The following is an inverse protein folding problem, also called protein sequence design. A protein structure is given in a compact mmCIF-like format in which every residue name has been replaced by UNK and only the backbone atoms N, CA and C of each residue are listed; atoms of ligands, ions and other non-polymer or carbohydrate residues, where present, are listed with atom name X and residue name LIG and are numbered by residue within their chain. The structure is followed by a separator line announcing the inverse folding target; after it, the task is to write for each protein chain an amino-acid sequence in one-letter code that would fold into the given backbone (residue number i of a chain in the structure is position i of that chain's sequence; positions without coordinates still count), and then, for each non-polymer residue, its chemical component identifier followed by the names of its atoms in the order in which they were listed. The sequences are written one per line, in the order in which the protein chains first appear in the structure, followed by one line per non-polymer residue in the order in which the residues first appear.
data_IF_301064703269
#
_entry.id   IF_301064703269
#
_cell.length_a   1.000
_cell.length_b   1.000
_cell.length_c   1.000
_cell.angle_alpha   90.00
_cell.angle_beta   90.00
_cell.angle_gamma   90.00
#
_symmetry.space_group_name_H-M   'P 1'
#
loop_
_entity.id
_entity.type
_entity.pdbx_description
1 polymer ?
#
# COMPACT_ATOMS: atom_id res chain seq x y z
N UNK A 1 5.95 28.03 -26.95
CA UNK A 1 7.39 28.64 -26.11
C UNK A 1 6.37 28.44 -24.43
N UNK A 2 6.86 27.73 -23.74
CA UNK A 2 5.20 27.52 -22.35
C UNK A 2 6.36 28.82 -21.30
N UNK A 3 4.89 29.04 -20.96
CA UNK A 3 5.00 30.44 -19.58
C UNK A 3 5.41 29.53 -18.73
N UNK A 4 7.35 29.55 -18.48
CA UNK A 4 7.99 28.70 -17.47
C UNK A 4 7.79 30.20 -16.08
N UNK A 5 7.45 30.05 -14.65
CA UNK A 5 7.41 30.43 -14.35
C UNK A 5 8.71 31.27 -13.90
N UNK A 6 8.95 33.14 -13.76
CA UNK A 6 9.67 33.53 -14.13
C UNK A 6 10.35 34.04 -12.63
N UNK A 7 9.84 33.23 -11.21
CA UNK A 7 10.35 33.74 -10.01
C UNK A 7 11.60 32.50 -10.06
N UNK A 8 12.96 33.28 -9.25
CA UNK A 8 13.87 32.23 -9.20
C UNK A 8 13.24 31.36 -7.57
N UNK A 9 12.42 31.41 -7.14
CA UNK A 9 12.03 31.27 -5.67
C UNK A 9 11.32 29.39 -5.50
N UNK A 10 10.67 29.55 -4.83
CA UNK A 10 9.34 28.04 -4.43
C UNK A 10 8.38 28.52 -5.35
N UNK A 11 7.83 27.86 -5.84
CA UNK A 11 6.43 27.96 -6.81
C UNK A 11 5.83 26.82 -6.72
N UNK A 12 4.45 26.79 -6.60
CA UNK A 12 3.55 25.66 -7.06
C UNK A 12 2.44 25.74 -7.82
N UNK A 13 2.35 24.67 -8.87
CA UNK A 13 1.64 24.60 -9.79
C UNK A 13 0.69 23.55 -9.97
N UNK A 14 -0.75 23.62 -10.34
CA UNK A 14 -1.26 22.10 -10.74
C UNK A 14 -2.24 22.09 -11.94
N UNK A 15 -2.26 21.24 -12.32
CA UNK A 15 -3.66 20.98 -13.54
C UNK A 15 -4.65 20.11 -13.40
N UNK A 16 -5.65 19.65 -13.76
CA UNK A 16 -6.66 19.15 -13.38
C UNK A 16 -7.34 18.46 -15.19
N UNK A 17 -7.43 17.26 -15.18
CA UNK A 17 -7.61 16.78 -16.50
C UNK A 17 -7.54 17.64 -17.35
N UNK A 18 -8.40 18.10 -18.39
CA UNK A 18 -8.46 18.82 -19.54
C UNK A 18 -8.98 20.45 -19.39
N UNK A 19 -8.98 20.73 -18.10
CA UNK A 19 -9.36 21.74 -17.56
C UNK A 19 -8.33 22.88 -17.96
N UNK A 20 -8.13 24.11 -18.03
CA UNK A 20 -7.37 25.69 -18.53
C UNK A 20 -6.13 25.68 -17.19
N UNK A 21 -4.77 25.60 -17.29
CA UNK A 21 -4.09 25.59 -16.77
C UNK A 21 -3.73 26.02 -15.60
N UNK A 22 -4.49 27.80 -16.31
CA UNK A 22 -4.77 29.12 -15.81
C UNK A 22 -5.99 28.36 -14.58
N UNK A 23 -7.36 27.78 -14.89
CA UNK A 23 -8.07 27.76 -13.66
C UNK A 23 -7.90 27.81 -12.44
N UNK A 24 -6.71 27.42 -11.84
CA UNK A 24 -6.65 27.18 -10.56
C UNK A 24 -5.13 27.68 -10.13
N UNK A 25 -5.17 28.19 -9.05
CA UNK A 25 -3.87 28.52 -8.12
C UNK A 25 -3.83 27.81 -7.07
N UNK A 26 -2.42 27.31 -7.00
CA UNK A 26 -2.51 26.29 -5.70
C UNK A 26 -2.24 27.70 -4.20
N UNK A 27 -3.01 27.62 -3.19
CA UNK A 27 -3.03 28.20 -2.34
C UNK A 27 -2.04 27.54 -0.96
N UNK A 28 -2.76 26.16 -0.85
CA UNK A 28 -1.67 25.56 0.21
C UNK A 28 -2.14 23.70 -0.36
N UNK A 29 -0.63 22.84 0.05
CA UNK A 29 -0.92 21.50 -0.23
C UNK A 29 -0.60 20.76 1.14
N UNK A 30 -1.41 19.62 1.60
CA UNK A 30 -0.99 18.15 2.43
C UNK A 30 -0.94 16.89 1.41
N UNK A 31 0.24 16.45 1.21
CA UNK A 31 0.64 15.15 0.62
C UNK A 31 0.90 14.25 1.84
N UNK A 32 -0.12 13.13 2.22
CA UNK A 32 0.45 12.13 2.55
C UNK A 32 0.36 11.03 2.35
N UNK A 33 1.65 10.30 2.75
CA UNK A 33 2.31 9.32 1.61
C UNK A 33 2.93 8.25 2.50
N UNK A 34 2.91 6.65 2.70
CA UNK A 34 3.27 5.69 3.27
C UNK A 34 3.25 4.19 2.56
N UNK A 35 4.44 3.59 2.91
CA UNK A 35 3.99 2.47 2.66
C UNK A 35 3.06 1.39 2.75
N UNK A 36 2.32 1.02 1.59
CA UNK A 36 1.58 0.35 1.90
C UNK A 36 -0.10 0.77 2.60
N UNK A 37 -0.33 1.99 2.17
CA UNK A 37 -0.99 3.06 2.26
C UNK A 37 -1.65 3.94 1.05
N UNK A 38 -2.90 3.97 0.70
CA UNK A 38 -3.34 4.64 0.01
C UNK A 38 -2.26 6.77 0.13
N UNK A 39 -1.62 6.89 -0.53
CA UNK A 39 -1.67 8.12 -0.90
C UNK A 39 -2.67 9.22 -0.54
N UNK A 40 -3.02 10.05 0.00
CA UNK A 40 -3.57 11.42 0.23
C UNK A 40 -3.62 12.78 -0.40
N UNK A 41 -3.69 13.48 -1.09
CA UNK A 41 -3.36 14.28 -1.35
C UNK A 41 -4.62 15.52 -0.86
N UNK A 42 -4.26 16.64 0.01
CA UNK A 42 -5.51 17.47 0.56
C UNK A 42 -5.09 19.11 -0.42
N UNK A 43 -5.39 19.82 -1.71
CA UNK A 43 -4.98 20.53 -2.20
C UNK A 43 -6.16 21.69 -2.18
N UNK A 44 -5.49 23.11 -1.61
CA UNK A 44 -6.30 23.93 -1.50
C UNK A 44 -6.09 25.36 -2.77
N UNK A 45 -7.40 25.60 -3.10
CA UNK A 45 -7.06 25.92 -4.49
C UNK A 45 -7.87 27.27 -5.14
N UNK A 46 -7.33 28.49 -5.64
CA UNK A 46 -8.10 29.72 -5.54
C UNK A 46 -8.44 29.60 -7.07
N UNK A 47 -9.93 30.28 -7.71
CA UNK A 47 -10.09 30.55 -8.99
C UNK A 47 -10.71 31.51 -8.98
N UNK A 48 -10.86 32.40 -9.85
CA UNK A 48 -11.59 33.30 -10.53
C UNK A 48 -12.93 33.13 -10.74
N UNK A 49 -13.06 31.62 -11.30
CA UNK A 49 -14.39 31.08 -11.50
C UNK A 49 -15.38 30.83 -10.79
N UNK A 50 -16.38 31.17 -9.68
CA UNK A 50 -17.30 30.84 -9.23
C UNK A 50 -17.84 29.47 -8.73
N UNK A 51 -18.10 29.01 -10.28
CA UNK A 51 -18.85 28.11 -10.63
C UNK A 51 -18.66 27.27 -11.15
N UNK A 52 -17.57 26.15 -10.94
CA UNK A 52 -17.05 25.09 -11.56
C UNK A 52 -17.88 24.23 -11.09
N UNK A 53 -17.97 23.20 -11.98
CA UNK A 53 -19.04 22.15 -11.71
C UNK A 53 -18.29 20.75 -11.43
N UNK A 54 -18.46 19.94 -10.38
CA UNK A 54 -18.33 18.97 -9.21
C UNK A 54 -17.99 17.70 -11.09
N UNK A 55 -18.49 17.55 -11.68
CA UNK A 55 -18.35 16.38 -12.57
C UNK A 55 -17.62 16.98 -13.93
N UNK A 56 -17.10 18.47 -14.00
CA UNK A 56 -15.85 18.55 -14.55
C UNK A 56 -14.25 17.96 -13.71
N UNK A 57 -14.53 18.12 -12.43
CA UNK A 57 -13.30 17.99 -11.46
C UNK A 57 -13.11 16.80 -11.32
N UNK A 58 -14.10 15.90 -10.73
CA UNK A 58 -14.62 14.60 -9.80
C UNK A 58 -13.80 13.30 -10.88
N UNK A 59 -13.26 12.63 -10.58
CA UNK A 59 -12.76 11.64 -11.31
C UNK A 59 -11.50 12.01 -12.04
N UNK A 60 -10.98 12.96 -12.45
CA UNK A 60 -10.15 13.83 -13.31
C UNK A 60 -8.50 13.28 -13.02
N UNK A 61 -7.66 13.41 -13.39
CA UNK A 61 -6.39 13.00 -13.23
C UNK A 61 -5.60 14.83 -12.77
N UNK A 62 -4.81 14.39 -11.76
CA UNK A 62 -4.49 15.82 -11.33
C UNK A 62 -3.00 15.44 -11.15
N UNK A 63 -2.03 16.39 -11.52
CA UNK A 63 -0.61 17.29 -11.55
C UNK A 63 -0.24 18.15 -10.08
N UNK A 64 0.19 18.14 -9.71
CA UNK A 64 0.95 19.39 -8.76
C UNK A 64 2.08 19.14 -8.76
N UNK A 65 2.13 20.27 -9.05
CA UNK A 65 3.95 20.57 -9.24
C UNK A 65 4.78 21.26 -8.49
N UNK A 66 6.00 20.50 -7.53
CA UNK A 66 6.59 21.36 -6.79
C UNK A 66 7.77 22.90 -7.66
N UNK A 67 8.23 23.76 -7.89
CA UNK A 67 9.11 24.32 -8.54
C UNK A 67 9.90 25.11 -7.60
N UNK A 68 11.49 25.11 -7.85
CA UNK A 68 12.67 25.55 -7.33
C UNK A 68 13.02 26.26 -8.30
N UNK A 69 13.82 27.19 -8.26
CA UNK A 69 14.23 28.06 -8.82
C UNK A 69 14.12 28.26 -10.46
N UNK A 70 13.02 28.18 -10.83
CA UNK A 70 12.20 27.49 -12.20
C UNK A 70 12.63 26.30 -12.72
N UNK A 71 13.17 25.68 -11.81
CA UNK A 71 12.50 24.16 -12.68
C UNK A 71 11.80 23.11 -11.67
N UNK A 72 11.05 22.08 -11.89
CA UNK A 72 10.37 21.40 -11.14
C UNK A 72 11.39 20.55 -10.54
N UNK A 73 10.99 20.14 -9.12
CA UNK A 73 11.85 19.33 -8.50
C UNK A 73 10.88 18.44 -7.87
N UNK A 74 9.48 18.28 -7.85
CA UNK A 74 9.04 17.17 -7.42
C UNK A 74 7.63 17.46 -8.41
N UNK A 75 6.70 16.04 -8.43
CA UNK A 75 5.89 15.80 -8.95
C UNK A 75 4.63 15.40 -8.17
N UNK A 76 3.30 15.30 -7.93
CA UNK A 76 2.10 15.06 -6.93
C UNK A 76 1.37 14.18 -8.18
N UNK A 77 1.12 13.05 -8.40
CA UNK A 77 -0.07 13.03 -9.44
C UNK A 77 -0.99 11.47 -9.03
N UNK A 78 -2.24 12.24 -8.85
CA UNK A 78 -3.37 11.57 -8.51
C UNK A 78 -4.87 11.50 -9.38
N UNK A 79 -5.95 11.03 -8.65
CA UNK A 79 -7.10 11.26 -9.43
C UNK A 79 -8.33 12.33 -8.36
N UNK A 80 -8.99 12.74 -8.71
CA UNK A 80 -9.39 13.78 -7.69
C UNK A 80 -11.03 12.88 -7.49
N UNK A 81 -10.90 12.57 -5.68
CA UNK A 81 -11.90 11.61 -5.27
C UNK A 81 -13.18 12.78 -4.73
N UNK A 82 -12.22 13.60 -4.25
CA UNK A 82 -13.47 14.84 -3.39
C UNK A 82 -13.28 15.87 -4.25
N UNK A 83 -14.22 16.80 -4.19
CA UNK A 83 -14.46 18.35 -4.50
C UNK A 83 -15.19 19.00 -3.83
N UNK A 84 -14.65 20.19 -3.19
CA UNK A 84 -15.52 21.23 -2.23
C UNK A 84 -15.23 22.27 -2.80
N UNK A 85 -16.43 22.89 -2.94
CA UNK A 85 -16.11 24.76 -3.00
C UNK A 85 -16.46 25.28 -1.58
N UNK A 86 -15.52 26.31 -1.35
CA UNK A 86 -15.44 27.07 0.22
C UNK A 86 -15.57 28.09 -0.18
N UNK A 87 -15.34 29.37 0.61
CA UNK A 87 -15.76 30.71 0.81
C UNK A 87 -15.16 31.07 -0.65
N UNK A 88 -15.98 32.15 -0.93
CA UNK A 88 -15.83 33.23 -1.98
C UNK A 88 -15.27 34.36 -1.01
N UNK A 89 -14.38 35.12 -1.71
CA UNK A 89 -14.06 36.22 -1.60
C UNK A 89 -14.35 37.29 -2.84
N UNK A 90 -13.32 38.74 -2.75
CA UNK A 90 -14.08 39.67 -3.70
C UNK A 90 -14.03 39.02 -5.21
N UNK A 91 -12.44 38.72 -5.42
CA UNK A 91 -12.14 38.26 -6.92
C UNK A 91 -12.09 36.37 -6.88
N UNK A 92 -11.59 36.25 -5.75
CA UNK A 92 -11.17 34.43 -5.98
C UNK A 92 -12.28 33.93 -5.27
N UNK A 93 -12.38 32.33 -5.48
CA UNK A 93 -13.28 31.86 -4.89
C UNK A 93 -12.68 30.13 -4.65
N UNK A 94 -12.25 30.06 -3.23
CA UNK A 94 -11.88 28.99 -2.71
C UNK A 94 -12.05 27.58 -2.87
N UNK A 95 -11.70 26.45 -3.46
CA UNK A 95 -11.96 25.02 -3.75
C UNK A 95 -11.09 23.80 -3.21
N UNK A 96 -11.30 22.73 -2.38
CA UNK A 96 -10.54 22.19 -2.01
C UNK A 96 -10.88 20.75 -2.81
N UNK A 97 -10.04 19.97 -3.08
CA UNK A 97 -9.63 18.78 -3.87
C UNK A 97 -8.96 17.45 -2.85
N UNK A 98 -9.44 16.33 -2.44
CA UNK A 98 -9.09 15.50 -2.23
C UNK A 98 -8.15 14.74 -3.39
N UNK A 99 -7.12 14.31 -3.62
CA UNK A 99 -6.90 13.61 -4.52
C UNK A 99 -5.83 12.23 -3.88
N UNK A 100 -6.07 11.28 -4.76
CA UNK A 100 -6.05 9.88 -4.19
C UNK A 100 -5.16 9.09 -5.60
N UNK A 101 -4.49 7.99 -5.57
CA UNK A 101 -3.88 6.82 -6.49
C UNK A 101 -4.98 6.18 -7.16
N UNK A 102 -4.97 5.79 -8.12
CA UNK A 102 -6.18 5.03 -8.82
C UNK A 102 -7.12 4.08 -7.94
N UNK A 103 -6.38 3.54 -7.29
CA UNK A 103 -6.21 1.82 -6.34
C UNK A 103 -6.82 2.07 -5.47
N UNK A 104 -7.87 3.66 -5.03
CA UNK A 104 -8.60 3.93 -4.23
C UNK A 104 -9.85 3.34 -4.61
N UNK A 105 -10.40 3.06 -5.60
CA UNK A 105 -11.48 2.91 -6.97
C UNK A 105 -11.83 0.95 -6.21
N UNK A 106 -10.70 0.66 -5.95
CA UNK A 106 -11.00 -0.90 -5.28
C UNK A 106 -11.09 -1.20 -3.67
N UNK A 107 -11.31 0.17 -3.17
CA UNK A 107 -12.03 0.23 -1.94
C UNK A 107 -13.50 0.45 -2.03
N UNK A 108 -14.10 0.97 -3.38
CA UNK A 108 -15.72 0.85 -4.07
C UNK A 108 -16.37 -0.25 -3.95
N UNK A 109 -15.65 -1.33 -4.72
CA UNK A 109 -16.04 -2.28 -5.34
C UNK A 109 -15.90 -3.77 -3.90
N UNK A 110 -16.95 -4.14 -3.65
CA UNK A 110 -17.46 -4.90 -3.09
C UNK A 110 -17.86 -6.44 -3.55
N UNK A 111 -16.90 -7.54 -2.90
CA UNK A 111 -17.03 -8.94 -3.89
C UNK A 111 -17.19 -9.89 -3.04
N UNK A 112 -17.75 -11.06 -3.42
CA UNK A 112 -17.06 -12.35 -2.59
C UNK A 112 -17.08 -13.76 -3.91
N UNK A 113 -15.97 -13.90 -3.88
CA UNK A 113 -15.40 -15.16 -5.44
C UNK A 113 -14.30 -15.93 -4.77
N UNK A 114 -14.19 -16.84 -5.44
CA UNK A 114 -13.06 -17.70 -4.99
C UNK A 114 -12.13 -17.73 -6.68
N UNK A 115 -11.12 -17.81 -6.25
CA UNK A 115 -9.88 -17.65 -7.24
C UNK A 115 -9.27 -19.37 -7.21
N UNK A 116 -9.26 -19.99 -8.03
CA UNK A 116 -8.46 -21.69 -7.98
C UNK A 116 -7.46 -21.53 -8.92
N UNK A 117 -6.32 -22.09 -8.33
CA UNK A 117 -5.15 -22.80 -8.61
C UNK A 117 -4.00 -21.66 -9.61
N UNK A 118 -3.96 -20.34 -8.63
CA UNK A 118 -3.42 -19.21 -8.87
C UNK A 118 -2.20 -18.65 -7.84
N UNK A 119 -1.40 -18.00 -8.87
CA UNK A 119 -0.78 -17.37 -8.11
C UNK A 119 -1.28 -16.24 -7.11
N UNK A 120 -0.33 -16.09 -5.95
CA UNK A 120 -1.30 -14.05 -5.63
C UNK A 120 -0.89 -12.83 -6.23
N UNK A 121 0.16 -13.47 -7.32
CA UNK A 121 0.47 -11.95 -8.11
C UNK A 121 -0.10 -12.52 -9.17
N UNK A 122 -0.68 -13.54 -9.98
CA UNK A 122 -2.06 -13.82 -10.84
C UNK A 122 -2.95 -12.79 -10.20
N UNK A 123 -3.69 -13.16 -9.18
CA UNK A 123 -4.94 -12.76 -8.29
C UNK A 123 -4.85 -11.23 -8.36
N UNK A 124 -4.01 -10.92 -7.90
CA UNK A 124 -3.48 -9.34 -7.82
C UNK A 124 -3.99 -8.79 -9.30
N UNK A 125 -2.99 -9.13 -9.92
CA UNK A 125 -2.79 -8.51 -11.68
C UNK A 125 -4.18 -8.56 -12.07
N UNK A 126 -5.03 -9.81 -11.53
CA UNK A 126 -6.57 -9.50 -12.65
C UNK A 126 -7.39 -8.49 -11.74
N UNK A 127 -7.18 -8.70 -10.60
CA UNK A 127 -7.88 -7.13 -9.93
C UNK A 127 -7.45 -6.13 -10.23
N UNK A 128 -6.39 -5.67 -10.75
CA UNK A 128 -6.29 -4.80 -11.01
C UNK A 128 -6.31 -4.15 -12.41
N UNK A 129 -6.33 -5.16 -13.42
CA UNK A 129 -6.85 -5.40 -14.88
C UNK A 129 -8.07 -4.86 -14.98
N UNK A 130 -9.20 -5.53 -14.25
CA UNK A 130 -10.36 -5.46 -14.15
C UNK A 130 -10.78 -3.81 -13.80
N UNK A 131 -10.24 -3.25 -13.39
CA UNK A 131 -10.38 -1.49 -13.38
C UNK A 131 -9.62 -1.03 -13.73
N UNK A 132 -8.89 -1.50 -14.80
CA UNK A 132 -7.85 -0.60 -15.77
C UNK A 132 -6.89 0.11 -15.17
N UNK A 133 -6.29 -0.60 -13.87
CA UNK A 133 -5.44 -0.32 -13.28
C UNK A 133 -3.82 -0.76 -14.08
N UNK A 134 -3.64 -0.50 -15.13
CA UNK A 134 -2.57 -1.27 -15.94
C UNK A 134 -1.08 -0.73 -15.25
N UNK A 135 -0.51 0.40 -15.07
CA UNK A 135 0.59 0.97 -14.72
C UNK A 135 0.84 0.36 -13.12
N UNK A 136 0.96 -0.85 -13.50
CA UNK A 136 1.57 -1.58 -12.42
C UNK A 136 2.96 -2.64 -12.00
N UNK A 137 4.53 -2.27 -11.25
CA UNK A 137 5.26 -2.98 -11.45
C UNK A 137 5.07 -3.70 -10.56
N UNK A 138 5.69 -5.28 -10.54
CA UNK A 138 6.50 -6.66 -9.66
C UNK A 138 7.47 -6.06 -9.39
N UNK A 139 8.43 -6.11 -8.70
CA UNK A 139 9.21 -6.48 -8.28
C UNK A 139 9.51 -7.26 -6.99
N UNK A 140 9.53 -8.21 -7.85
CA UNK A 140 9.02 -9.76 -6.72
C UNK A 140 11.11 -10.33 -6.89
N UNK A 141 11.55 -10.77 -5.61
CA UNK A 141 12.29 -11.52 -5.60
C UNK A 141 11.96 -12.83 -5.22
N UNK A 142 10.90 -13.35 -5.03
CA UNK A 142 10.29 -14.60 -4.77
C UNK A 142 8.92 -14.43 -5.35
N UNK A 143 8.83 -15.61 -6.55
CA UNK A 143 8.21 -16.45 -6.78
C UNK A 143 7.06 -16.96 -5.48
N UNK A 144 5.45 -16.56 -5.70
CA UNK A 144 4.67 -17.22 -4.78
C UNK A 144 4.37 -18.34 -5.23
N UNK A 145 3.78 -18.86 -4.69
CA UNK A 145 3.23 -20.77 -4.77
C UNK A 145 1.66 -20.35 -5.14
N UNK A 146 1.54 -21.68 -6.12
CA UNK A 146 -0.03 -21.71 -6.57
C UNK A 146 -0.91 -22.03 -4.89
N UNK A 147 -2.07 -21.33 -5.28
CA UNK A 147 -3.26 -21.50 -4.06
C UNK A 147 -4.14 -22.51 -4.73
N UNK A 148 -4.36 -23.43 -3.83
CA UNK A 148 -5.62 -24.38 -4.56
C UNK A 148 -6.64 -23.43 -4.59
N UNK A 149 -7.02 -22.74 -3.55
CA UNK A 149 -8.33 -21.85 -3.27
C UNK A 149 -7.77 -20.41 -2.34
N UNK A 150 -8.15 -19.20 -3.17
CA UNK A 150 -7.99 -18.58 -2.08
C UNK A 150 -9.44 -17.29 -2.25
N UNK A 151 -9.79 -17.17 -1.00
CA UNK A 151 -11.06 -16.11 -1.10
C UNK A 151 -11.52 -14.98 -0.87
N UNK A 152 -12.07 -14.44 -1.66
CA UNK A 152 -12.26 -13.04 -1.12
C UNK A 152 -13.89 -13.15 -1.06
N UNK A 153 -13.99 -13.03 0.54
CA UNK A 153 -15.37 -12.94 1.21
C UNK A 153 -16.05 -11.49 1.69
N UNK A 154 -16.68 -10.87 1.28
CA UNK A 154 -17.93 -9.74 2.02
C UNK A 154 -16.49 -8.86 1.90
N UNK A 155 -15.50 -8.44 1.21
CA UNK A 155 -14.34 -7.93 0.90
C UNK A 155 -13.89 -6.80 0.33
N UNK A 156 -13.59 -5.59 0.07
CA UNK A 156 -13.57 -4.81 -1.18
C UNK A 156 -12.26 -5.36 -1.53
N UNK A 157 -12.36 -5.02 -2.95
CA UNK A 157 -10.87 -5.91 -4.00
C UNK A 157 -9.82 -4.74 -3.43
N UNK A 158 -9.53 -4.02 -3.02
CA UNK A 158 -8.65 -3.34 -1.97
C UNK A 158 -8.01 -4.09 -0.98
N UNK A 159 -8.95 -4.10 -0.12
CA UNK A 159 -9.08 -4.86 1.45
C UNK A 159 -8.35 -6.21 0.82
N UNK A 160 -8.96 -6.95 -0.11
CA UNK A 160 -8.25 -8.26 -0.29
C UNK A 160 -7.03 -8.42 -0.76
N UNK A 161 -6.90 -7.53 -1.97
CA UNK A 161 -5.07 -7.02 -2.43
C UNK A 161 -4.30 -7.15 -0.95
N UNK A 162 -4.35 -5.84 -0.31
CA UNK A 162 -4.02 -5.81 0.60
C UNK A 162 -3.99 -6.99 1.70
N UNK A 163 -4.68 -7.67 2.12
CA UNK A 163 -4.45 -8.91 2.97
C UNK A 163 -3.54 -9.66 1.94
N UNK A 164 -3.62 -10.13 0.79
CA UNK A 164 -3.24 -11.48 0.37
C UNK A 164 -1.14 -10.53 0.10
N UNK A 165 -0.98 -9.61 0.10
CA UNK A 165 0.06 -8.76 -0.17
C UNK A 165 1.18 -8.87 1.45
N UNK A 166 0.31 -8.28 2.54
CA UNK A 166 0.24 -8.84 3.44
C UNK A 166 0.68 -10.30 3.77
N UNK A 167 0.12 -11.18 3.54
CA UNK A 167 0.32 -12.73 3.56
C UNK A 167 1.80 -13.10 2.74
N UNK A 168 1.76 -12.48 2.03
CA UNK A 168 3.40 -13.16 0.79
C UNK A 168 4.07 -11.93 1.43
N UNK A 169 4.08 -10.60 2.59
CA UNK A 169 5.01 -9.78 3.30
C UNK A 169 5.22 -8.94 1.81
N UNK A 170 4.68 -9.07 1.01
CA UNK A 170 4.75 -7.79 -0.12
C UNK A 170 4.73 -6.05 0.43
N UNK A 171 4.89 -5.28 0.02
CA UNK A 171 4.75 -3.76 0.66
C UNK A 171 4.39 -3.03 -0.76
N UNK A 172 4.06 -2.20 -0.68
CA UNK A 172 3.23 -1.29 -1.87
C UNK A 172 3.87 0.07 -1.62
N UNK A 173 3.86 0.66 -2.91
CA UNK A 173 4.04 2.31 -3.01
C UNK A 173 3.12 3.04 -4.28
N UNK A 174 3.09 4.28 -4.51
CA UNK A 174 2.92 4.93 -5.77
C UNK A 174 4.19 5.40 -6.06
N UNK A 175 4.21 5.61 -7.44
CA UNK A 175 5.27 6.21 -7.72
C UNK A 175 4.78 7.63 -9.41
N UNK A 176 5.25 8.87 -8.72
CA UNK A 176 4.26 9.97 -8.86
C UNK A 176 4.48 9.97 -10.69
N UNK A 177 5.96 9.38 -10.94
CA UNK A 177 6.21 10.12 -12.17
C UNK A 177 7.59 10.44 -11.76
N UNK A 178 8.11 10.90 -13.11
CA UNK A 178 9.79 11.91 -12.87
C UNK A 178 9.30 13.32 -13.19
N UNK A 179 10.18 13.70 -12.67
CA UNK A 179 9.67 15.22 -12.82
C UNK A 179 10.03 15.63 -14.51
N UNK A 180 10.58 15.49 -15.55
CA UNK A 180 10.49 15.28 -16.65
C UNK A 180 9.20 14.74 -17.42
N UNK A 181 8.75 13.89 -17.12
CA UNK A 181 7.70 13.10 -17.12
C UNK A 181 7.82 12.04 -18.45
N UNK A 182 9.35 11.50 -18.15
CA UNK A 182 9.79 10.34 -18.88
C UNK A 182 8.90 8.92 -17.93
N UNK A 183 8.62 9.02 -17.20
CA UNK A 183 8.50 7.67 -16.28
C UNK A 183 6.65 8.28 -15.95
N UNK A 184 5.82 7.06 -16.26
CA UNK A 184 4.81 7.43 -16.07
C UNK A 184 4.44 7.25 -14.38
N UNK A 185 3.30 7.64 -13.73
CA UNK A 185 2.88 7.49 -12.28
C UNK A 185 2.40 5.94 -12.80
N UNK A 186 2.53 5.17 -11.09
CA UNK A 186 2.50 3.84 -11.39
C UNK A 186 2.44 3.02 -9.71
N UNK A 187 1.51 2.15 -9.33
CA UNK A 187 1.92 1.31 -8.58
C UNK A 187 2.93 0.21 -8.30
N UNK A 188 3.92 0.17 -7.20
CA UNK A 188 4.91 -0.21 -7.20
C UNK A 188 4.92 -1.69 -6.14
N UNK A 189 4.91 -2.60 -6.58
CA UNK A 189 4.40 -3.95 -5.40
C UNK A 189 5.61 -4.39 -5.68
N UNK A 190 6.53 -4.75 -4.12
CA UNK A 190 7.89 -4.84 -4.11
C UNK A 190 7.90 -6.09 -2.63
N UNK A 191 8.88 -7.23 -2.49
CA UNK A 191 8.83 -8.11 -1.28
C UNK A 191 9.84 -7.66 -0.77
N UNK A 192 11.20 -6.50 -1.12
CA UNK A 192 12.47 -6.40 -0.60
C UNK A 192 12.09 -4.69 -0.89
N UNK A 193 13.70 -4.49 -0.48
CA UNK A 193 14.13 -2.96 -0.42
C UNK A 193 15.45 -2.43 -0.84
N UNK A 194 15.97 -3.63 -1.89
CA UNK A 194 17.40 -3.58 -2.12
C UNK A 194 17.45 -2.83 -3.04
N UNK A 195 16.36 -2.81 -4.49
CA UNK A 195 16.40 -2.33 -5.17
C UNK A 195 16.07 -0.72 -5.61
N UNK A 196 15.60 -0.36 -4.18
CA UNK A 196 14.67 0.75 -3.51
C UNK A 196 15.89 1.92 -3.97
N UNK A 197 15.22 3.02 -4.79
CA UNK A 197 16.26 4.34 -4.93
C UNK A 197 16.97 4.54 -4.31
N UNK A 198 18.45 5.12 -3.92
CA UNK A 198 19.27 5.84 -3.61
C UNK A 198 18.98 7.35 -2.78
N UNK A 199 18.67 8.04 -2.24
CA UNK A 199 18.50 9.82 -2.38
C UNK A 199 19.85 10.09 -2.40
N UNK A 200 20.41 11.79 -3.10
CA UNK A 200 21.23 12.33 -2.44
C UNK A 200 21.39 12.16 -1.59
N UNK A 201 22.53 12.24 -0.93
CA UNK A 201 22.96 12.39 0.55
C UNK A 201 22.33 13.83 1.81
N UNK A 202 21.55 13.52 2.60
CA UNK A 202 21.13 14.70 3.31
C UNK A 202 22.05 15.22 4.35
N UNK A 203 22.41 16.26 4.77
CA UNK A 203 22.87 16.69 5.67
C UNK A 203 21.91 17.35 6.66
N UNK A 204 22.20 16.90 8.11
CA UNK A 204 21.13 17.21 9.41
C UNK A 204 22.38 18.62 9.80
N UNK A 205 21.22 19.51 10.09
CA UNK A 205 21.41 20.58 10.68
C UNK A 205 20.13 21.15 11.31
N UNK A 206 20.01 21.08 12.42
CA UNK A 206 19.36 21.54 13.73
C UNK A 206 19.18 23.01 13.69
N UNK A 207 20.21 23.82 13.41
CA UNK A 207 20.40 25.07 13.59
C UNK A 207 19.76 26.01 12.39
N UNK A 208 19.64 25.45 11.44
CA UNK A 208 19.03 25.87 10.52
C UNK A 208 17.45 26.27 10.63
N UNK A 209 16.99 27.17 11.34
CA UNK A 209 16.20 27.31 11.92
C UNK A 209 15.42 29.02 11.34
N UNK A 210 15.31 29.04 10.17
CA UNK A 210 15.00 30.25 9.48
C UNK A 210 15.78 30.82 8.45
N UNK A 211 15.83 30.88 7.38
CA UNK A 211 16.15 31.06 5.70
C UNK A 211 17.46 30.71 5.26
N UNK A 212 17.59 29.79 5.71
CA UNK A 212 18.84 28.55 4.93
C UNK A 212 18.20 28.03 3.79
N UNK A 213 18.76 28.73 2.07
CA UNK A 213 18.54 28.10 1.20
C UNK A 213 18.79 26.94 0.49
N UNK A 214 19.59 26.19 2.07
CA UNK A 214 20.09 24.33 1.69
C UNK A 214 19.22 23.59 2.13
N UNK A 215 19.05 22.55 1.17
CA UNK A 215 18.05 21.46 1.36
C UNK A 215 19.41 20.75 2.35
N UNK A 216 18.15 20.37 3.87
CA UNK A 216 18.23 19.83 4.55
C UNK A 216 17.61 18.64 5.70
N UNK A 217 18.02 17.79 6.63
CA UNK A 217 17.22 17.59 7.42
C UNK A 217 17.62 18.42 9.13
N UNK A 218 16.21 18.87 8.96
CA UNK A 218 16.05 19.85 10.56
C UNK A 218 15.98 18.98 11.58
N UNK A 219 15.54 18.15 11.51
CA UNK A 219 15.26 17.54 12.88
C UNK A 219 15.35 15.62 12.90
N UNK A 220 15.91 15.11 13.67
CA UNK A 220 15.82 13.75 13.69
C UNK A 220 15.93 13.71 15.14
N UNK A 221 14.84 12.40 15.13
CA UNK A 221 14.44 11.93 16.24
C UNK A 221 14.63 10.11 16.21
N UNK A 222 15.56 9.38 17.20
CA UNK A 222 15.19 7.92 17.24
C UNK A 222 14.84 7.69 18.30
N UNK A 223 13.99 5.98 18.49
CA UNK A 223 13.46 5.49 19.00
C UNK A 223 13.65 3.96 18.76
N UNK A 224 13.95 3.47 20.08
CA UNK A 224 13.81 2.19 20.20
C UNK A 224 12.74 1.14 21.01
N UNK A 225 11.88 0.26 20.53
CA UNK A 225 10.81 -0.33 21.21
C UNK A 225 11.12 -1.84 21.31
N UNK A 226 10.40 -2.15 22.48
CA UNK A 226 10.75 -3.77 22.90
C UNK A 226 9.29 -4.29 21.88
N UNK A 227 9.60 -5.55 21.06
CA UNK A 227 8.76 -5.72 20.39
C UNK A 227 9.09 -7.30 20.66
N UNK A 228 8.20 -8.45 19.65
CA UNK A 228 8.05 -9.60 19.81
C UNK A 228 9.49 -10.09 19.17
N UNK A 229 10.24 -11.22 19.87
CA UNK A 229 11.67 -11.50 19.86
C UNK A 229 11.71 -12.89 18.71
N UNK A 230 10.50 -13.50 18.33
CA UNK A 230 9.99 -14.74 17.65
C UNK A 230 8.45 -14.44 17.48
N UNK A 231 8.54 -15.07 15.99
CA UNK A 231 7.40 -15.53 15.79
C UNK A 231 7.27 -17.17 15.22
N UNK A 232 6.19 -18.08 15.66
CA UNK A 232 6.25 -19.57 15.05
C UNK A 232 4.72 -19.56 14.62
N UNK A 233 4.95 -19.93 13.35
CA UNK A 233 3.60 -20.23 12.52
C UNK A 233 2.86 -21.60 12.14
N UNK A 234 1.79 -22.08 12.61
CA UNK A 234 1.95 -23.66 12.25
C UNK A 234 0.49 -24.02 11.70
N UNK A 235 0.41 -24.82 10.74
CA UNK A 235 -0.70 -24.62 9.84
C UNK A 235 -0.77 -26.56 9.65
N UNK A 236 -1.86 -27.00 9.04
CA UNK A 236 -2.17 -28.34 8.93
C UNK A 236 -2.36 -28.30 7.55
N UNK A 237 -2.09 -29.52 6.96
CA UNK A 237 -2.59 -29.98 5.54
C UNK A 237 -3.12 -31.59 5.46
N UNK A 238 -4.02 -32.29 5.30
CA UNK A 238 -4.94 -33.09 5.59
C UNK A 238 -4.11 -34.08 4.44
N UNK A 239 -3.27 -33.90 3.05
CA UNK A 239 -2.40 -34.71 2.54
C UNK A 239 -1.50 -35.32 3.00
N UNK A 240 -1.03 -34.82 4.29
CA UNK A 240 0.12 -35.59 5.16
C UNK A 240 -0.14 -34.88 6.47
N UNK A 241 -1.25 -35.44 7.13
CA UNK A 241 -1.86 -35.34 8.43
C UNK A 241 -0.63 -35.17 9.89
N UNK A 242 0.55 -36.02 9.73
CA UNK A 242 1.28 -36.70 10.90
C UNK A 242 2.39 -35.45 10.68
N UNK A 243 2.58 -34.54 9.63
CA UNK A 243 3.67 -33.43 9.26
C UNK A 243 3.18 -32.65 10.41
N UNK A 244 4.36 -31.78 11.00
CA UNK A 244 3.80 -30.82 11.52
C UNK A 244 4.34 -29.60 10.69
N UNK A 245 3.47 -29.10 10.10
CA UNK A 245 3.62 -28.25 9.07
C UNK A 245 3.67 -26.68 10.09
N UNK A 246 5.11 -26.72 10.71
CA UNK A 246 5.45 -25.50 11.61
C UNK A 246 7.25 -24.60 11.20
N UNK A 247 6.76 -23.61 11.53
CA UNK A 247 8.47 -22.82 11.13
C UNK A 247 8.01 -21.60 12.11
N UNK A 248 9.46 -21.07 12.47
CA UNK A 248 9.94 -20.42 13.52
C UNK A 248 11.11 -19.93 12.96
N UNK A 249 11.02 -18.21 13.48
CA UNK A 249 11.52 -17.46 13.15
C UNK A 249 12.32 -16.19 14.31
N UNK A 250 13.40 -16.15 14.38
CA UNK A 250 13.94 -15.35 15.42
C UNK A 250 14.57 -13.96 15.54
N UNK A 251 14.43 -13.00 15.95
CA UNK A 251 14.97 -12.03 15.69
C UNK A 251 16.59 -11.64 15.91
N UNK A 252 17.38 -11.26 15.18
CA UNK A 252 18.81 -11.03 16.18
C UNK A 252 18.40 -9.68 16.58
N UNK A 253 18.79 -9.83 17.93
CA UNK A 253 18.31 -8.89 19.04
C UNK A 253 19.02 -9.16 20.30
N UNK A 254 19.67 -7.87 20.87
CA UNK A 254 20.55 -8.04 21.51
C UNK A 254 19.65 -7.31 23.02
N UNK A 255 18.74 -6.75 22.86
CA UNK A 255 18.11 -6.04 23.31
C UNK A 255 16.67 -6.20 24.16
N UNK A 256 16.66 -7.15 23.79
CA UNK A 256 15.24 -7.84 24.19
C UNK A 256 15.43 -9.03 24.80
N UNK A 257 14.55 -10.08 25.61
CA UNK A 257 14.24 -10.88 26.16
C UNK A 257 13.55 -12.16 25.19
N UNK A 258 14.33 -13.13 25.19
CA UNK A 258 13.99 -14.13 23.94
C UNK A 258 12.49 -14.68 24.03
N UNK A 259 12.17 -14.97 25.20
CA UNK A 259 10.75 -15.31 25.39
C UNK A 259 9.20 -14.65 24.89
N UNK A 260 9.64 -13.28 23.84
CA UNK A 260 8.33 -12.39 23.16
C UNK A 260 8.08 -13.49 22.35
N UNK A 261 7.48 -14.49 22.48
CA UNK A 261 7.57 -15.53 21.24
C UNK A 261 6.08 -14.84 20.39
N UNK A 262 5.92 -14.79 19.38
CA UNK A 262 4.07 -14.68 18.67
C UNK A 262 3.63 -16.11 17.68
N UNK A 263 2.89 -16.55 18.45
CA UNK A 263 2.24 -17.81 18.18
C UNK A 263 1.13 -17.45 17.17
N UNK A 264 0.47 -18.40 16.32
CA UNK A 264 -0.34 -18.25 15.19
C UNK A 264 -0.73 -19.38 14.69
N UNK A 265 -2.02 -19.80 14.87
CA UNK A 265 -2.29 -21.00 13.88
C UNK A 265 -4.21 -20.56 13.90
N UNK A 266 -4.28 -20.88 11.85
CA UNK A 266 -3.23 -21.48 11.29
C UNK A 266 -2.39 -20.30 10.62
N UNK A 267 -1.30 -20.67 10.61
CA UNK A 267 -0.24 -20.03 9.74
C UNK A 267 -0.50 -19.19 8.02
N UNK A 268 -1.77 -20.09 7.39
CA UNK A 268 -2.34 -19.23 6.11
C UNK A 268 -1.03 -20.27 5.08
N UNK A 269 -0.73 -21.13 5.26
CA UNK A 269 0.05 -21.79 3.95
C UNK A 269 0.22 -23.51 4.66
N UNK A 270 0.09 -24.07 3.33
CA UNK A 270 -0.10 -25.69 2.99
C UNK A 270 1.84 -26.24 3.03
N UNK A 271 2.86 -25.41 2.49
CA UNK A 271 3.33 -26.22 2.07
C UNK A 271 4.75 -24.98 2.36
N UNK A 272 6.28 -25.73 3.31
CA UNK A 272 7.19 -25.40 3.79
C UNK A 272 7.49 -23.85 2.62
N UNK A 273 7.43 -24.48 1.32
CA UNK A 273 8.08 -23.12 0.96
C UNK A 273 7.26 -21.61 0.90
N UNK A 274 6.20 -21.59 1.64
CA UNK A 274 5.38 -20.45 1.96
C UNK A 274 5.81 -20.34 3.37
N UNK A 275 5.63 -21.18 3.91
CA UNK A 275 5.59 -21.53 5.69
C UNK A 275 6.80 -20.74 6.19
N UNK A 276 7.95 -20.82 5.63
CA UNK A 276 9.18 -20.03 5.93
C UNK A 276 9.19 -18.63 5.69
N UNK A 277 9.18 -18.23 4.57
CA UNK A 277 8.59 -16.84 3.84
C UNK A 277 7.34 -16.11 4.86
N UNK A 278 6.50 -16.85 5.13
CA UNK A 278 5.41 -16.29 6.01
C UNK A 278 6.04 -16.11 7.56
N UNK A 279 6.63 -16.86 8.05
CA UNK A 279 6.78 -17.15 9.13
C UNK A 279 7.98 -15.83 9.29
N UNK A 280 8.93 -15.29 8.61
CA UNK A 280 9.73 -14.47 8.11
C UNK A 280 9.30 -13.13 8.20
N UNK A 281 8.43 -12.60 7.47
CA UNK A 281 7.44 -11.38 7.26
C UNK A 281 6.30 -11.10 8.07
N UNK A 282 6.30 -11.98 9.05
CA UNK A 282 5.04 -11.90 10.32
C UNK A 282 6.11 -11.41 11.54
N UNK A 283 7.40 -12.04 11.46
CA UNK A 283 8.52 -11.20 12.65
C UNK A 283 8.60 -10.20 12.18
N UNK A 284 9.06 -9.81 10.97
CA UNK A 284 9.81 -8.06 10.69
C UNK A 284 8.14 -7.08 10.30
N UNK A 285 6.74 -7.98 10.35
CA UNK A 285 5.87 -6.79 10.35
C UNK A 285 5.59 -6.73 11.85
N UNK A 286 5.53 -7.69 13.00
CA UNK A 286 5.65 -7.17 14.14
C UNK A 286 6.66 -6.24 15.00
N UNK A 287 7.88 -6.08 14.30
CA UNK A 287 8.89 -5.71 14.83
C UNK A 287 9.07 -4.19 14.07
N UNK A 288 8.37 -3.68 13.04
CA UNK A 288 8.16 -2.45 11.69
C UNK A 288 8.64 -1.48 12.62
N UNK A 289 8.16 -1.19 13.74
CA UNK A 289 8.23 -0.14 14.39
C UNK A 289 9.62 -0.47 16.41
N UNK A 290 10.05 -1.20 15.73
CA UNK A 290 11.03 -1.51 16.60
C UNK A 290 12.39 -0.34 16.98
N UNK A 291 12.41 0.13 15.52
CA UNK A 291 13.94 0.60 15.74
C UNK A 291 13.18 2.16 14.59
N UNK A 292 13.18 2.88 14.98
CA UNK A 292 12.14 4.04 14.08
C UNK A 292 12.76 5.62 14.22
N UNK A 293 13.25 5.98 12.99
CA UNK A 293 13.38 7.28 13.00
C UNK A 293 12.52 8.36 12.30
N UNK A 294 12.26 9.85 13.05
CA UNK A 294 11.49 10.67 12.53
C UNK A 294 11.68 11.93 12.92
N UNK A 295 11.83 12.49 11.62
CA UNK A 295 12.32 13.71 11.33
C UNK A 295 11.39 14.94 10.50
N UNK A 296 12.03 16.37 10.58
CA UNK A 296 11.56 17.06 9.41
C UNK A 296 12.83 17.46 9.05
N UNK A 297 12.40 18.00 7.46
CA UNK A 297 13.03 18.62 6.14
C UNK A 297 12.59 19.57 5.51
N UNK A 298 13.19 20.07 4.43
CA UNK A 298 12.97 20.97 3.75
C UNK A 298 12.66 20.21 2.10
N UNK A 299 13.51 18.75 1.80
CA UNK A 299 13.80 18.47 0.95
C UNK A 299 12.43 18.14 0.14
N UNK A 300 12.23 18.06 -0.93
CA UNK A 300 11.19 17.74 -1.62
C UNK A 300 11.50 16.13 -2.34
N UNK A 301 12.16 15.17 -2.57
CA UNK A 301 12.64 14.54 -3.51
C UNK A 301 12.32 13.40 -1.76
N UNK A 302 11.73 13.82 -1.19
CA UNK A 302 11.63 12.47 0.06
C UNK A 302 10.26 11.52 -0.48
N UNK A 303 10.46 10.36 -0.51
CA UNK A 303 9.61 9.40 -0.69
C UNK A 303 9.38 7.93 -0.55
N UNK A 304 8.52 7.61 0.13
CA UNK A 304 8.19 6.02 0.82
C UNK A 304 9.30 5.33 -0.19
N UNK A 305 9.68 4.47 0.98
CA UNK A 305 10.27 3.37 -0.05
C UNK A 305 11.63 3.52 -0.42
N UNK A 306 12.30 4.57 -0.61
CA UNK A 306 13.42 5.32 -0.92
C UNK A 306 14.56 5.53 0.37
N UNK A 307 16.12 4.86 0.18
CA UNK A 307 16.92 4.74 1.22
C UNK A 307 17.62 6.40 0.85
N UNK A 308 17.42 7.29 2.01
CA UNK A 308 17.93 8.53 2.64
C UNK A 308 19.57 7.76 3.29
N UNK A 309 20.56 8.11 2.65
CA UNK A 309 22.13 8.55 3.31
C UNK A 309 21.97 9.71 4.22
N UNK A 310 21.92 9.68 6.17
CA UNK A 310 22.42 10.88 6.70
C UNK A 310 23.08 11.00 6.53
N UNK A 311 24.05 12.55 6.84
CA UNK A 311 25.33 12.87 7.45
C UNK A 311 25.21 13.76 8.13
N UNK A 312 26.26 14.38 8.51
CA UNK A 312 26.05 15.53 9.49
C UNK A 312 25.68 15.20 10.70
N UNK A 313 25.30 14.37 11.29
CA UNK A 313 24.85 14.55 12.94
C UNK A 313 25.88 13.82 13.70
N UNK A 314 25.57 14.29 14.82
CA UNK A 314 26.74 14.66 15.93
C UNK A 314 27.10 13.14 16.33
N UNK A 315 25.70 12.35 16.60
CA UNK A 315 25.74 10.80 17.09
C UNK A 315 26.07 9.74 15.56
N UNK A 316 27.01 9.08 15.84
CA UNK A 316 28.17 9.09 14.44
C UNK A 316 27.19 7.41 14.00
N UNK A 317 26.26 7.02 14.78
CA UNK A 317 25.51 5.65 14.64
C UNK A 317 24.45 5.95 14.43
N UNK A 318 23.74 7.71 13.38
CA UNK A 318 22.52 7.53 13.00
C UNK A 318 23.09 8.20 11.62
N UNK A 319 24.54 8.22 11.38
CA UNK A 319 25.35 8.67 9.93
C UNK A 319 25.37 7.54 9.15
N UNK A 320 24.03 7.24 8.55
CA UNK A 320 23.95 5.81 8.41
C UNK A 320 22.73 6.25 6.69
N UNK A 321 22.03 5.04 6.27
CA UNK A 321 21.29 4.62 5.17
C UNK A 321 20.15 4.89 5.89
N UNK A 322 18.74 5.46 5.70
CA UNK A 322 17.01 4.94 6.41
C UNK A 322 16.39 4.68 5.22
N UNK A 323 15.84 3.99 5.47
CA UNK A 323 14.45 3.70 4.44
C UNK A 323 13.55 4.41 5.27
N UNK A 324 12.97 5.43 4.22
CA UNK A 324 11.80 6.12 4.37
C UNK A 324 10.60 5.23 4.43
N UNK A 325 9.95 4.94 5.07
CA UNK A 325 8.92 4.51 5.19
C UNK A 325 7.33 5.12 5.69
N UNK A 326 7.49 6.85 5.58
CA UNK A 326 6.23 7.75 5.13
C UNK A 326 6.59 9.07 5.29
N UNK A 327 5.94 9.99 4.73
CA UNK A 327 5.78 11.57 4.44
C UNK A 327 4.59 12.00 4.17
N UNK A 328 4.98 12.89 5.18
CA UNK A 328 3.89 14.37 5.33
C UNK A 328 4.74 15.64 4.53
N UNK A 329 4.12 16.04 3.12
CA UNK A 329 4.57 17.15 2.42
C UNK A 329 3.28 18.14 2.97
N UNK A 330 4.12 19.10 3.26
CA UNK A 330 3.13 20.42 3.36
C UNK A 330 3.69 21.76 2.40
N UNK A 331 3.00 22.75 1.49
CA UNK A 331 3.63 23.79 0.87
C UNK A 331 2.47 25.05 1.01
N UNK A 332 2.52 25.81 1.22
CA UNK A 332 1.86 27.21 1.33
C UNK A 332 2.56 28.28 0.61
N UNK A 333 1.55 29.10 -0.67
CA UNK A 333 1.59 29.61 -1.84
C UNK A 333 0.50 30.57 -1.03
N UNK A 334 0.74 31.35 -0.43
CA UNK A 334 0.01 33.00 -0.03
C UNK A 334 -0.03 34.24 -1.15
N UNK A 335 0.49 34.02 -1.97
CA UNK A 335 0.50 35.09 -3.15
C UNK A 335 -0.65 34.92 -4.13
N UNK A 336 -1.50 32.92 -4.30
CA UNK A 336 -2.19 32.93 -4.73
C UNK A 336 -3.26 33.91 -4.37
N UNK A 337 -3.16 33.91 -3.49
CA UNK A 337 -5.13 35.17 -2.83
C UNK A 337 -4.51 36.57 -2.26
N UNK A 338 -3.05 36.70 -3.27
CA UNK A 338 -2.63 38.36 -2.81
C UNK A 338 -3.68 39.32 -2.93
N UNK A 339 -4.92 39.23 -4.14
CA UNK A 339 -5.85 40.23 -4.20
C UNK A 339 -7.01 40.11 -3.12
N UNK A 340 -6.69 39.09 -2.32
CA UNK A 340 -7.82 38.77 -1.11
C UNK A 340 -6.62 39.28 0.05
N UNK A 341 -5.63 40.21 0.41
CA UNK A 341 -4.54 40.29 0.93
C UNK A 341 -3.44 39.26 1.75
N UNK A 342 -3.47 38.25 1.25
CA UNK A 342 -2.25 37.22 0.98
C UNK A 342 -1.09 37.67 0.86
N UNK A 343 -0.55 37.23 2.07
CA UNK A 343 0.85 38.08 1.67
C UNK A 343 1.88 37.00 2.27
N UNK A 344 3.20 37.08 2.27
CA UNK A 344 4.13 35.93 2.75
C UNK A 344 4.86 35.48 1.80
N UNK A 345 5.79 34.73 1.91
CA UNK A 345 6.74 33.85 0.80
C UNK A 345 6.55 32.52 0.93
N UNK A 346 6.29 31.85 -0.38
CA UNK A 346 6.18 30.41 -0.83
C UNK A 346 6.81 29.96 0.36
N UNK A 347 6.40 28.85 1.24
CA UNK A 347 7.01 27.40 1.85
C UNK A 347 6.92 25.72 1.94
N UNK A 348 7.66 25.18 1.62
CA UNK A 348 8.01 24.30 1.71
C UNK A 348 8.28 23.46 2.96
N UNK A 349 7.94 22.19 3.40
CA UNK A 349 8.57 21.64 5.19
C UNK A 349 7.92 19.88 4.49
N UNK A 350 8.41 19.25 4.59
CA UNK A 350 7.68 17.76 5.07
C UNK A 350 8.45 16.86 6.56
N UNK A 351 7.23 16.57 6.99
CA UNK A 351 7.55 15.51 8.35
C UNK A 351 7.64 14.03 8.12
N UNK A 352 9.08 13.21 7.90
CA UNK A 352 8.87 11.94 7.29
C UNK A 352 9.37 11.13 8.50
N UNK A 353 9.13 9.61 8.64
CA UNK A 353 9.26 8.48 9.13
C UNK A 353 10.25 7.05 8.57
N UNK A 354 11.00 6.95 9.14
CA UNK A 354 11.86 5.94 8.58
C UNK A 354 12.38 5.00 9.90
N UNK A 355 13.04 3.79 9.07
CA UNK A 355 13.83 2.45 10.05
C UNK A 355 15.25 2.75 9.44
N UNK A 356 15.81 2.00 9.89
CA UNK A 356 17.43 1.78 9.78
C UNK A 356 16.80 0.88 8.12
N UNK A 357 17.92 1.42 7.25
CA UNK A 357 17.79 0.59 5.63
C UNK A 357 18.12 -0.75 5.76
N UNK A 358 19.39 -1.51 7.03
CA UNK A 358 19.48 -2.86 7.18
C UNK A 358 18.31 -3.84 7.79
N UNK A 359 16.96 -3.43 7.58
CA UNK A 359 15.58 -3.71 8.60
C UNK A 359 14.98 -3.66 7.47
N UNK A 360 13.92 -4.64 7.09
CA UNK A 360 12.77 -4.89 6.47
C UNK A 360 11.70 -4.63 6.86
N UNK A 361 11.15 -3.97 5.84
CA UNK A 361 9.71 -3.31 6.50
C UNK A 361 8.33 -4.28 6.14
N UNK A 362 7.56 -4.49 6.58
CA UNK A 362 6.10 -5.58 6.10
C UNK A 362 4.85 -5.09 6.51
N UNK A 363 4.22 -5.02 6.04
CA UNK A 363 2.41 -4.46 6.09
C UNK A 363 2.46 -5.22 7.06
N UNK A 364 1.39 -4.81 7.96
CA UNK A 364 0.55 -5.56 8.94
C UNK A 364 -0.31 -6.61 8.41
N UNK A 365 -0.17 -7.55 9.41
CA UNK A 365 -1.61 -8.53 8.56
C UNK A 365 -2.94 -8.45 8.76
N UNK A 366 -3.54 -8.13 8.32
CA UNK A 366 -4.99 -8.13 8.30
C UNK A 366 -5.90 -9.30 8.82
N UNK A 367 -6.96 -9.03 9.48
CA UNK A 367 -7.48 -9.87 9.70
C UNK A 367 -8.40 -10.44 8.75
N UNK A 368 -8.45 -11.93 8.61
CA UNK A 368 -9.34 -12.49 7.64
C UNK A 368 -10.58 -12.41 7.93
N UNK A 369 -11.46 -11.97 6.86
CA UNK A 369 -13.31 -12.57 6.98
C UNK A 369 -13.31 -13.54 7.32
N UNK A 370 -14.43 -13.63 8.13
CA UNK A 370 -14.91 -15.12 8.78
C UNK A 370 -16.24 -15.38 8.67
N UNK A 371 -16.49 -16.49 7.92
CA UNK A 371 -17.96 -17.39 7.36
C UNK A 371 -18.30 -17.89 9.03
N UNK A 372 -19.24 -17.10 8.74
CA UNK A 372 -20.37 -17.67 10.01
C UNK A 372 -21.17 -18.94 10.19
N UNK A 373 -21.12 -20.09 10.83
CA UNK A 373 -21.58 -21.22 11.00
C UNK A 373 -21.89 -22.43 9.48
N UNK A 374 -22.51 -22.97 9.32
CA UNK A 374 -22.77 -23.83 8.45
C UNK A 374 -22.88 -22.80 6.79
N UNK A 375 -22.79 -23.42 5.71
CA UNK A 375 -23.12 -22.84 4.19
C UNK A 375 -23.47 -23.95 3.38
N UNK A 376 -24.94 -23.40 2.96
CA UNK A 376 -25.35 -24.49 1.74
C UNK A 376 -24.40 -24.04 0.65
N UNK A 377 -24.05 -25.31 0.20
CA UNK A 377 -23.53 -25.26 -1.24
C UNK A 377 -24.26 -26.28 -2.60
N UNK A 378 -24.07 -26.28 -3.60
CA UNK A 378 -24.55 -27.26 -4.73
C UNK A 378 -23.30 -27.65 -4.95
N UNK A 379 -23.44 -29.72 -4.98
CA UNK A 379 -22.50 -30.71 -5.82
C UNK A 379 -22.19 -30.12 -7.18
N UNK A 380 -21.19 -30.19 -8.07
CA UNK A 380 -20.74 -29.81 -9.49
C UNK A 380 -20.37 -30.56 -10.09
N UNK A 381 -20.53 -31.58 -10.98
CA UNK A 381 -19.42 -32.05 -11.70
C UNK A 381 -19.52 -31.42 -13.18
N UNK A 382 -18.53 -32.78 -14.21
CA UNK A 382 -18.96 -32.12 -15.82
C UNK A 382 -20.31 -32.77 -16.36
N UNK A 383 -20.85 -31.98 -17.48
CA UNK A 383 -22.01 -32.54 -17.75
C UNK A 383 -22.45 -33.69 -18.36
N UNK A 384 -23.13 -35.13 -17.68
CA UNK A 384 -23.58 -35.91 -18.08
C UNK A 384 -22.55 -36.90 -16.84
N UNK A 385 -21.96 -36.14 -15.67
CA UNK A 385 -21.06 -37.46 -14.84
C UNK A 385 -22.00 -37.32 -13.30
N UNK A 386 -22.27 -38.27 -13.22
CA UNK A 386 -23.33 -38.61 -11.97
C UNK A 386 -22.60 -38.31 -10.56
N UNK A 387 -21.16 -38.79 -10.89
CA UNK A 387 -20.19 -38.73 -9.99
C UNK A 387 -18.63 -37.92 -10.17
N UNK A 388 -18.53 -37.03 -9.57
CA UNK A 388 -16.95 -36.23 -9.61
C UNK A 388 -16.69 -36.28 -8.53
N UNK A 389 -15.80 -37.24 -8.15
CA UNK A 389 -14.73 -36.94 -6.99
C UNK A 389 -13.47 -37.01 -7.56
N UNK A 390 -12.49 -36.56 -6.51
CA UNK A 390 -10.84 -36.45 -6.83
C UNK A 390 -10.21 -37.66 -5.93
N UNK A 391 -8.86 -37.22 -5.94
CA UNK A 391 -8.18 -38.92 -5.58
C UNK A 391 -8.44 -39.12 -3.86
N UNK A 392 -8.96 -37.55 -3.45
CA UNK A 392 -8.94 -37.96 -1.92
C UNK A 392 -10.65 -38.28 -1.45
N UNK A 393 -11.50 -38.58 -2.62
CA UNK A 393 -13.05 -38.56 -2.13
C UNK A 393 -13.56 -36.80 -1.67
N UNK A 394 -12.85 -35.57 -2.44
CA UNK A 394 -13.82 -34.90 -2.43
C UNK A 394 -14.39 -34.39 -3.57
N UNK A 395 -15.79 -33.70 -2.98
CA UNK A 395 -16.57 -33.57 -4.22
C UNK A 395 -16.40 -31.96 -4.32
N UNK A 396 -16.49 -31.50 -5.41
CA UNK A 396 -16.84 -30.22 -6.07
C UNK A 396 -17.92 -29.50 -5.83
N UNK A 397 -17.85 -28.30 -5.46
CA UNK A 397 -19.21 -27.76 -4.96
C UNK A 397 -19.48 -26.32 -5.35
N UNK A 398 -20.39 -25.33 -5.57
CA UNK A 398 -20.40 -24.39 -5.56
C UNK A 398 -21.43 -23.80 -4.42
N UNK A 399 -20.87 -22.42 -4.17
CA UNK A 399 -21.43 -21.90 -2.73
C UNK A 399 -22.19 -20.54 -3.90
N UNK A 400 -23.44 -20.23 -3.52
CA UNK A 400 -24.60 -19.65 -3.90
C UNK A 400 -23.79 -18.07 -3.89
N UNK A 401 -23.30 -17.93 -2.93
CA UNK A 401 -22.40 -16.33 -3.09
C UNK A 401 -21.02 -16.06 -3.47
N UNK A 402 -20.51 -17.04 -4.32
CA UNK A 402 -19.77 -16.70 -5.26
C UNK A 402 -20.14 -16.63 -6.39
N UNK A 403 -20.22 -15.10 -6.83
CA UNK A 403 -20.85 -14.45 -7.89
C UNK A 403 -20.13 -15.22 -9.44
N UNK A 404 -18.69 -15.61 -9.48
CA UNK A 404 -18.38 -15.80 -10.48
C UNK A 404 -18.35 -17.35 -11.40
N UNK A 405 -18.79 -17.95 -10.29
CA UNK A 405 -18.78 -19.38 -10.04
C UNK A 405 -19.98 -20.10 -11.01
N UNK A 406 -19.50 -20.97 -12.21
CA UNK A 406 -20.02 -21.80 -13.20
C UNK A 406 -20.70 -22.93 -12.21
N UNK A 407 -21.64 -23.46 -12.67
CA UNK A 407 -22.55 -24.60 -12.43
C UNK A 407 -21.87 -26.16 -13.12
N UNK A 408 -20.49 -26.13 -13.00
CA UNK A 408 -19.48 -26.95 -13.95
C UNK A 408 -18.52 -27.51 -12.95
N UNK A 409 -17.54 -28.23 -13.84
CA UNK A 409 -16.50 -28.63 -12.93
C UNK A 409 -15.49 -28.14 -12.45
N UNK A 410 -15.68 -26.74 -13.20
CA UNK A 410 -14.43 -25.40 -12.35
C UNK A 410 -15.40 -24.57 -11.56
N UNK A 411 -16.89 -25.03 -10.61
CA UNK A 411 -17.15 -24.27 -9.55
C UNK A 411 -16.20 -23.95 -8.39
N UNK A 412 -16.73 -23.10 -7.11
CA UNK A 412 -16.20 -22.24 -6.50
C UNK A 412 -14.90 -23.71 -5.60
N UNK A 413 -15.09 -24.85 -4.98
CA UNK A 413 -13.82 -25.09 -4.34
C UNK A 413 -14.02 -26.94 -4.53
N UNK A 414 -13.19 -27.49 -4.43
CA UNK A 414 -13.26 -28.93 -3.54
C UNK A 414 -13.39 -28.82 -2.29
N UNK A 415 -14.31 -29.98 -1.64
CA UNK A 415 -14.66 -30.43 -0.17
C UNK A 415 -14.80 -32.04 0.03
N UNK A 416 -13.78 -32.01 1.37
CA UNK A 416 -13.98 -32.98 2.01
C UNK A 416 -15.51 -33.37 2.49
N UNK A 417 -15.63 -34.65 2.09
CA UNK A 417 -17.09 -35.04 2.57
C UNK A 417 -16.82 -35.82 3.53
N UNK A 418 -17.51 -35.76 4.76
CA UNK A 418 -17.98 -36.53 5.64
C UNK A 418 -18.16 -37.88 5.62
N UNK A 419 -17.94 -38.66 6.01
CA UNK A 419 -18.08 -40.30 6.18
C UNK A 419 -17.98 -40.50 7.18
N UNK A 420 -19.19 -41.76 7.09
CA UNK A 420 -19.21 -42.31 8.48
C UNK A 420 -17.98 -43.83 8.63
N UNK A 421 -17.20 -44.05 7.69
CA UNK A 421 -16.21 -45.38 7.38
C UNK A 421 -14.98 -44.15 6.81
N UNK A 422 -14.40 -43.94 7.33
CA UNK A 422 -13.26 -42.96 6.92
C UNK A 422 -11.25 -43.63 7.38
N UNK A 423 -11.22 -45.20 7.15
CA UNK A 423 -9.85 -45.56 7.74
C UNK A 423 -9.95 -47.31 8.06
N UNK A 424 -9.27 -48.00 7.59
CA UNK A 424 -8.80 -49.33 8.25
C UNK A 424 -9.31 -49.75 9.31
N UNK A 425 -10.32 -49.98 9.59
CA UNK A 425 -11.00 -50.93 10.65
C UNK A 425 -12.09 -49.81 11.68
N UNK A 426 -12.00 -48.44 11.64
CA UNK A 426 -12.85 -47.66 12.40
C UNK A 426 -13.97 -46.50 11.59
N UNK A 427 -15.29 -46.80 11.92
CA UNK A 427 -15.68 -46.08 11.42
C UNK A 427 -17.30 -46.11 12.22
N UNK A 428 -18.28 -45.09 11.78
CA UNK A 428 -19.62 -45.18 12.48
C UNK A 428 -20.35 -44.74 11.30
N UNK A 429 -21.72 -45.22 10.89
CA UNK A 429 -22.92 -45.44 10.12
C UNK A 429 -23.68 -44.25 11.21
N UNK A 430 -24.02 -43.42 10.49
CA UNK A 430 -25.13 -42.62 10.99
C UNK A 430 -26.59 -42.97 10.32
N UNK A 431 -27.64 -43.60 10.97
CA UNK A 431 -28.88 -43.49 10.12
C UNK A 431 -29.44 -42.02 10.13
N UNK A 432 -30.19 -41.99 9.07
CA UNK A 432 -30.77 -40.81 8.50
C UNK A 432 -31.94 -40.81 9.59
#
# INVERSE_FOLDING_TARGET
MEDMPRSNGLQFTTTVGGLPRDLFSVVSFRITESLSTLFTGTLQLASTDPAIAPDEVLEQPVDLAVWEAGAPVRRYTGVVNEFARLDSGHRRTRYELIIQPPLWRLGLMHNSRIFQTQTTDAIVRTLLEERGIVDSVFDLKRSPEEREYCVQHRESDLAFIERLAAEEGWHYRYNHGDVAGDEPPGLIIADHHGDAPVLEPATYNALAGGSTRQSAVLSFKYQERVRASSAVLKDYTFRNPAYALMHEHNAASHHHREDYQHYDYPGRYKADASGKPFTEARLDSLRNDASTAAGTSNRADFVPGARLPLEGHDNQSFNREWLITGVVHEGEQPQAMEEEGGSGATTYHNTFQAIPADKTWRPELPNRPVMDGPQMAIVTGPAGEEIHCDEHGRVKVRFPWDRYSKNDENSSAWLRVSQGWAGGQYGFMALP
#
